data_IF_598158262064
#
_entry.id   IF_598158262064
#
_cell.length_a   1.000
_cell.length_b   1.000
_cell.length_c   1.000
_cell.angle_alpha   90.00
_cell.angle_beta   90.00
_cell.angle_gamma   90.00
#
_symmetry.space_group_name_H-M   'P 1'
#
loop_
_entity.id
_entity.type
_entity.pdbx_description
1 polymer ?
#
# COMPACT_ATOMS: atom_id res chain seq x y z
N UNK A 1 -7.41 8.11 8.27
CA UNK A 1 -7.33 7.51 7.26
C UNK A 1 -6.42 6.49 7.05
N UNK A 2 -4.93 6.90 7.13
CA UNK A 2 -4.25 6.42 6.35
C UNK A 2 -3.68 5.18 6.83
N UNK A 3 -4.09 4.19 7.88
CA UNK A 3 -3.74 2.98 8.20
C UNK A 3 -4.67 2.25 7.31
N UNK A 4 -5.85 2.68 7.06
CA UNK A 4 -7.10 1.75 6.17
C UNK A 4 -6.62 1.83 5.14
N UNK A 5 -5.50 3.36 4.06
CA UNK A 5 -5.49 2.72 3.04
C UNK A 5 -3.98 2.24 2.48
N UNK A 6 -3.26 1.94 3.41
CA UNK A 6 -1.85 1.07 3.30
C UNK A 6 -2.68 -0.28 3.23
N UNK A 7 -3.45 -0.66 4.25
CA UNK A 7 -4.32 -1.92 4.05
C UNK A 7 -4.76 -1.89 2.62
N UNK A 8 -5.38 -1.42 1.99
CA UNK A 8 -6.23 -1.70 0.61
C UNK A 8 -4.93 -2.14 -0.57
N UNK A 9 -3.76 -0.97 -0.07
CA UNK A 9 -2.72 -1.43 -1.24
C UNK A 9 -1.73 -2.68 -1.41
N UNK A 10 -2.22 -3.37 -0.33
CA UNK A 10 -1.36 -4.75 0.27
C UNK A 10 -2.44 -5.64 -0.33
N UNK A 11 -3.93 -5.73 -0.57
CA UNK A 11 -5.00 -6.75 -0.74
C UNK A 11 -5.19 -6.53 -2.34
N UNK A 12 -5.71 -7.93 -2.93
CA UNK A 12 -5.94 -7.96 -3.97
C UNK A 12 -7.43 -6.70 -4.74
N UNK A 13 -7.09 -6.10 -3.95
CA UNK A 13 -8.48 -4.21 -4.18
C UNK A 13 -7.52 -3.44 -4.74
N UNK A 14 -5.80 -3.77 -4.35
CA UNK A 14 -4.90 -3.19 -5.02
C UNK A 14 -4.59 -3.17 -6.81
N UNK A 15 -4.71 -4.80 -7.23
CA UNK A 15 -5.04 -5.62 -8.47
C UNK A 15 -6.01 -4.48 -8.88
N UNK A 16 -6.72 -4.27 -8.61
CA UNK A 16 -8.00 -3.64 -9.46
C UNK A 16 -7.86 -2.10 -9.60
N UNK A 17 -6.75 -1.41 -8.57
CA UNK A 17 -6.27 0.01 -9.05
C UNK A 17 -5.39 0.23 -9.99
N UNK A 18 -4.29 -1.01 -9.87
CA UNK A 18 -3.33 -0.67 -10.95
C UNK A 18 -3.43 -2.07 -11.71
N UNK A 19 -4.60 -2.19 -12.21
CA UNK A 19 -5.07 -2.45 -13.41
C UNK A 19 -4.46 -2.16 -15.27
N UNK A 20 -4.90 -0.95 -14.51
CA UNK A 20 -4.47 0.14 -16.03
C UNK A 20 -3.35 0.35 -16.03
N UNK A 21 -1.78 0.46 -15.25
CA UNK A 21 -1.13 0.71 -15.36
C UNK A 21 -0.40 -0.61 -15.78
N UNK A 22 -0.72 -1.94 -15.28
CA UNK A 22 -0.40 -2.81 -15.50
C UNK A 22 -0.61 -3.51 -16.86
N UNK A 23 -1.59 -3.41 -17.20
CA UNK A 23 -1.46 -3.03 -18.83
C UNK A 23 -0.96 -2.45 -19.82
N UNK A 24 -1.17 -1.20 -19.38
CA UNK A 24 0.33 0.15 -20.09
C UNK A 24 1.69 -0.35 -20.03
N UNK A 25 2.16 -1.17 -18.67
CA UNK A 25 3.78 -2.26 -18.55
C UNK A 25 3.35 -3.45 -19.75
N UNK A 26 2.45 -3.86 -19.55
CA UNK A 26 2.38 -5.54 -19.75
C UNK A 26 3.15 -6.09 -19.15
N UNK A 27 2.40 -5.81 -18.15
CA UNK A 27 3.15 -7.18 -17.07
C UNK A 27 2.84 -8.15 -17.24
N UNK A 28 3.62 -9.35 -17.15
CA UNK A 28 2.76 -10.84 -17.13
C UNK A 28 2.56 -11.27 -15.67
N UNK A 29 2.41 -10.31 -14.54
CA UNK A 29 2.04 -10.49 -13.30
C UNK A 29 1.36 -9.32 -12.66
N UNK A 30 -0.05 -9.36 -12.94
CA UNK A 30 -0.81 -8.36 -12.42
C UNK A 30 -0.61 -8.14 -10.65
N UNK A 31 0.34 -8.87 -9.88
CA UNK A 31 0.38 -9.32 -8.72
C UNK A 31 1.91 -8.51 -7.91
N UNK A 32 2.69 -8.45 -9.29
CA UNK A 32 4.04 -7.79 -9.33
C UNK A 32 3.99 -6.32 -8.40
N UNK A 33 2.79 -5.83 -8.92
CA UNK A 33 2.55 -4.45 -8.37
C UNK A 33 1.64 -4.29 -6.99
N UNK A 34 1.31 -5.44 -6.51
CA UNK A 34 1.29 -5.27 -4.98
C UNK A 34 2.59 -5.72 -4.42
N UNK A 35 3.36 -6.47 -4.58
CA UNK A 35 4.88 -6.96 -4.26
C UNK A 35 5.53 -5.63 -4.10
N UNK A 36 5.29 -4.71 -5.30
CA UNK A 36 6.01 -3.18 -4.89
C UNK A 36 5.64 -2.81 -4.09
N UNK A 37 4.33 -2.68 -4.08
CA UNK A 37 3.72 -1.70 -3.06
C UNK A 37 3.19 -2.23 -1.50
N UNK A 38 4.00 -3.51 -1.13
CA UNK A 38 4.32 -3.93 0.07
C UNK A 38 4.97 -3.82 1.04
N UNK A 39 5.90 -2.96 0.57
CA UNK A 39 7.32 -2.12 1.24
C UNK A 39 7.10 -0.67 2.00
N UNK A 40 6.30 -0.24 0.80
CA UNK A 40 6.04 1.01 1.12
C UNK A 40 4.35 1.34 1.71
N UNK A 41 3.53 0.30 1.54
CA UNK A 41 2.22 0.51 2.68
C UNK A 41 2.83 -0.14 4.13
N UNK A 42 3.93 -0.87 4.12
CA UNK A 42 4.24 -1.15 5.70
C UNK A 42 4.98 0.06 6.21
N UNK A 43 5.96 0.63 5.64
CA UNK A 43 6.12 2.06 6.06
C UNK A 43 5.70 3.31 6.17
N UNK A 44 4.64 3.07 5.60
CA UNK A 44 3.71 3.99 6.30
C UNK A 44 2.99 4.10 7.08
N UNK A 45 2.63 2.58 7.20
CA UNK A 45 1.71 2.60 8.71
C UNK A 45 2.62 2.24 10.23
N UNK A 46 3.91 2.06 9.88
CA UNK A 46 4.80 2.09 11.05
C UNK A 46 4.65 3.51 11.17
N UNK A 47 5.62 4.13 10.64
CA UNK A 47 5.46 5.56 10.81
C UNK A 47 4.22 6.44 10.82
N UNK A 48 3.08 5.95 10.87
CA UNK A 48 1.68 6.44 11.05
C UNK A 48 1.28 6.22 12.33
N UNK A 49 1.46 4.84 12.77
CA UNK A 49 1.35 4.78 14.57
C UNK A 49 2.48 4.79 15.11
N UNK A 50 3.90 5.37 14.92
CA UNK A 50 4.54 5.95 15.80
C UNK A 50 3.91 7.80 16.16
N UNK A 51 3.86 8.18 15.28
CA UNK A 51 3.30 9.03 14.83
C UNK A 51 2.11 9.74 15.59
N UNK A 52 0.82 8.54 15.92
CA UNK A 52 -0.08 8.53 16.29
C UNK A 52 0.59 8.33 17.58
N UNK A 53 1.23 7.64 18.55
CA UNK A 53 1.77 7.13 19.52
C UNK A 53 2.46 8.49 20.22
N UNK A 54 3.34 8.97 19.50
CA UNK A 54 4.01 9.91 19.94
C UNK A 54 3.18 11.61 20.15
N UNK A 55 2.49 11.79 18.66
CA UNK A 55 1.83 13.05 19.50
C UNK A 55 0.22 12.94 20.25
N UNK A 56 -0.46 11.91 20.36
CA UNK A 56 -1.18 11.56 21.45
C UNK A 56 -1.28 11.32 22.55
N UNK A 57 -0.11 10.76 22.99
CA UNK A 57 0.37 10.50 24.36
C UNK A 57 1.81 11.04 24.69
N UNK A 58 2.31 11.80 24.19
CA UNK A 58 2.94 12.96 24.71
C UNK A 58 2.87 14.32 25.11
#
# INVERSE_FOLDING_TARGET
MFSGYCGTLMTPMAANFNIVPAALLELPDKNAVIKAQIPTGILLLIVNVFLLYFLMFL
#
